data_IF_846794529247
#
_entry.id   IF_846794529247
#
_cell.length_a   1.000
_cell.length_b   1.000
_cell.length_c   1.000
_cell.angle_alpha   90.00
_cell.angle_beta   90.00
_cell.angle_gamma   90.00
#
_symmetry.space_group_name_H-M   'P 1'
#
loop_
_entity.id
_entity.type
_entity.pdbx_description
1 polymer ?
#
# COMPACT_ATOMS: atom_id res chain seq x y z
N UNK A 1 60.91 -35.36 13.56
CA UNK A 1 61.01 -35.32 12.11
C UNK A 1 59.83 -34.68 11.51
N UNK A 2 60.20 -33.38 11.09
CA UNK A 2 59.32 -32.31 10.40
C UNK A 2 60.25 -32.67 8.99
N UNK A 3 59.50 -32.18 7.54
CA UNK A 3 58.32 -30.83 7.60
C UNK A 3 57.32 -31.37 6.21
N UNK A 4 56.29 -30.72 6.41
CA UNK A 4 55.83 -28.96 6.32
C UNK A 4 54.06 -28.82 6.28
N UNK A 5 54.08 -27.98 6.89
CA UNK A 5 53.71 -26.57 6.66
C UNK A 5 52.79 -26.13 6.09
N UNK A 6 51.66 -25.41 5.95
CA UNK A 6 51.14 -24.00 5.42
C UNK A 6 49.87 -23.33 6.91
N UNK A 7 50.17 -21.93 6.76
CA UNK A 7 49.85 -21.43 7.81
C UNK A 7 48.31 -20.81 7.78
N UNK A 8 48.02 -20.41 8.77
CA UNK A 8 45.91 -19.77 8.00
C UNK A 8 45.96 -18.06 8.09
N UNK A 9 44.87 -17.51 7.81
CA UNK A 9 44.70 -16.49 7.53
C UNK A 9 43.33 -16.03 8.03
N UNK A 10 42.54 -14.67 8.39
CA UNK A 10 41.53 -14.60 9.58
C UNK A 10 40.21 -14.11 8.83
N UNK A 11 39.35 -14.32 9.67
CA UNK A 11 37.81 -13.88 10.12
C UNK A 11 37.41 -12.24 9.20
N UNK A 12 36.56 -12.28 8.46
CA UNK A 12 35.35 -11.03 8.86
C UNK A 12 34.13 -11.36 8.47
N UNK A 13 33.40 -10.67 8.96
CA UNK A 13 31.42 -11.04 9.28
C UNK A 13 30.82 -10.92 8.12
N UNK A 14 29.92 -11.36 8.10
CA UNK A 14 28.19 -11.14 6.97
C UNK A 14 27.91 -9.82 7.02
N UNK A 15 27.49 -9.51 6.03
CA UNK A 15 26.22 -8.70 6.12
C UNK A 15 24.88 -8.96 4.63
N UNK A 16 24.15 -9.85 5.61
CA UNK A 16 23.01 -10.57 4.17
C UNK A 16 22.51 -9.60 3.58
N UNK A 17 21.86 -9.87 2.59
CA UNK A 17 20.65 -9.00 1.85
C UNK A 17 20.40 -10.71 0.93
N UNK A 18 19.31 -11.53 0.97
CA UNK A 18 18.67 -12.55 0.51
C UNK A 18 18.04 -11.81 -1.27
N UNK A 19 18.78 -12.35 -2.37
CA UNK A 19 17.96 -12.53 -3.67
C UNK A 19 17.46 -13.55 -4.17
N UNK A 20 16.58 -14.40 -3.92
CA UNK A 20 16.05 -15.46 -4.52
C UNK A 20 15.90 -15.46 -6.06
N UNK A 21 16.05 -16.23 -6.49
CA UNK A 21 16.39 -16.49 -8.11
C UNK A 21 14.95 -16.73 -9.04
N UNK A 22 14.56 -16.31 -10.05
CA UNK A 22 13.93 -16.90 -10.94
C UNK A 22 14.22 -16.66 -12.39
N UNK A 23 14.65 -18.08 -13.27
CA UNK A 23 15.46 -17.99 -14.77
C UNK A 23 14.24 -18.08 -15.23
N UNK A 24 13.84 -17.52 -16.01
CA UNK A 24 14.03 -18.72 -17.65
C UNK A 24 13.36 -17.55 -19.10
N UNK A 25 13.92 -17.38 -20.00
CA UNK A 25 13.47 -17.69 -21.59
C UNK A 25 12.51 -16.53 -21.20
N UNK A 26 13.33 -15.25 -22.44
CA UNK A 26 12.55 -14.79 -23.82
C UNK A 26 13.33 -14.95 -24.85
N UNK A 27 13.53 -15.67 -25.43
CA UNK A 27 14.61 -15.52 -26.81
C UNK A 27 13.61 -14.63 -27.87
N UNK A 28 14.44 -13.53 -28.34
CA UNK A 28 14.21 -13.19 -29.61
C UNK A 28 15.28 -12.68 -29.78
N UNK A 29 15.97 -14.08 -30.48
CA UNK A 29 17.15 -13.98 -31.56
C UNK A 29 16.99 -12.57 -32.25
N UNK A 30 18.51 -12.50 -32.05
CA UNK A 30 19.05 -11.27 -33.55
C UNK A 30 20.26 -11.48 -33.71
N UNK A 31 21.03 -12.59 -34.53
CA UNK A 31 22.54 -12.57 -34.76
C UNK A 31 23.66 -11.69 -34.06
N UNK A 32 24.47 -11.91 -33.74
CA UNK A 32 25.86 -12.06 -34.23
C UNK A 32 26.59 -10.23 -34.11
N UNK A 33 26.34 -9.71 -33.60
CA UNK A 33 27.24 -8.59 -33.27
C UNK A 33 27.99 -8.65 -31.80
N UNK A 34 29.24 -9.44 -31.09
CA UNK A 34 29.91 -9.08 -30.29
C UNK A 34 31.09 -7.78 -30.75
N UNK A 35 30.52 -6.67 -30.77
CA UNK A 35 30.90 -5.45 -30.77
C UNK A 35 31.00 -4.54 -29.56
N UNK A 36 31.82 -4.80 -28.57
CA UNK A 36 32.33 -3.80 -27.66
C UNK A 36 31.93 -2.36 -27.44
N UNK A 37 31.06 -2.26 -26.97
CA UNK A 37 31.36 -0.27 -27.04
C UNK A 37 32.78 0.24 -26.73
N UNK A 38 33.63 0.08 -26.56
CA UNK A 38 34.60 0.71 -25.72
C UNK A 38 35.61 0.11 -26.75
N UNK A 39 35.87 -0.35 -27.45
CA UNK A 39 37.01 -0.47 -29.05
C UNK A 39 37.13 0.82 -29.71
N UNK A 40 37.44 1.46 -29.05
CA UNK A 40 37.97 3.15 -29.56
C UNK A 40 39.88 3.69 -29.47
N UNK A 41 40.46 2.59 -28.94
CA UNK A 41 42.34 3.10 -28.38
C UNK A 41 42.45 1.88 -28.73
N UNK A 42 42.71 1.35 -29.59
CA UNK A 42 43.92 0.50 -30.56
C UNK A 42 44.02 0.72 -31.55
N UNK A 43 44.01 1.70 -32.93
CA UNK A 43 44.43 1.88 -33.87
C UNK A 43 45.45 2.53 -34.13
N UNK A 44 46.84 1.68 -34.09
CA UNK A 44 48.04 2.25 -35.02
C UNK A 44 48.20 3.72 -35.12
N UNK A 45 49.00 4.05 -34.22
CA UNK A 45 49.06 5.36 -35.10
C UNK A 45 50.57 4.97 -35.90
N UNK A 46 49.84 4.73 -37.56
CA UNK A 46 51.35 4.90 -38.64
C UNK A 46 51.12 6.33 -38.69
N UNK A 47 52.76 7.02 -38.43
CA UNK A 47 53.34 8.19 -38.90
C UNK A 47 53.72 8.02 -40.23
N UNK A 48 53.08 9.23 -41.16
CA UNK A 48 53.01 9.48 -42.32
C UNK A 48 54.61 10.16 -42.70
N UNK A 49 54.97 9.17 -43.53
CA UNK A 49 56.20 10.03 -44.61
C UNK A 49 55.43 11.47 -44.81
N UNK A 50 56.38 12.24 -44.10
CA UNK A 50 56.50 13.66 -44.94
C UNK A 50 56.85 13.39 -46.47
N UNK A 51 56.51 14.21 -47.63
CA UNK A 51 57.28 14.41 -48.47
C UNK A 51 58.47 14.59 -48.53
N UNK A 52 59.52 14.45 -49.16
CA UNK A 52 60.73 15.07 -48.81
C UNK A 52 60.99 15.60 -50.66
N UNK A 53 61.17 16.96 -50.84
CA UNK A 53 61.34 17.61 -51.55
C UNK A 53 62.41 17.52 -52.60
N UNK A 54 62.83 16.98 -53.01
CA UNK A 54 64.10 16.57 -53.80
C UNK A 54 64.23 17.00 -55.19
N UNK A 55 64.72 18.05 -55.68
CA UNK A 55 65.64 18.72 -56.68
C UNK A 55 64.51 19.11 -57.86
N UNK A 56 64.91 20.11 -58.54
CA UNK A 56 63.98 20.59 -59.97
C UNK A 56 64.87 20.22 -60.98
N UNK A 57 63.74 19.99 -62.14
CA UNK A 57 64.32 20.27 -63.54
C UNK A 57 62.60 20.66 -64.04
N UNK A 58 62.79 22.38 -64.58
CA UNK A 58 60.93 22.22 -65.60
C UNK A 58 61.61 21.71 -66.87
N UNK A 59 60.42 20.85 -67.19
CA UNK A 59 60.41 21.60 -69.04
C UNK A 59 59.01 21.22 -68.46
N UNK A 60 57.99 22.13 -69.33
CA UNK A 60 56.81 22.40 -69.84
C UNK A 60 56.59 21.01 -70.59
N UNK A 61 55.16 20.88 -69.67
CA UNK A 61 54.39 20.11 -70.34
C UNK A 61 52.95 19.76 -69.69
N UNK A 62 51.94 20.63 -69.48
CA UNK A 62 50.57 20.92 -68.72
C UNK A 62 49.72 19.93 -69.56
N UNK A 63 49.02 18.93 -68.44
CA UNK A 63 47.90 18.93 -68.49
C UNK A 63 47.40 17.19 -67.14
N UNK A 64 48.40 16.65 -67.27
CA UNK A 64 48.53 14.91 -67.12
C UNK A 64 48.37 15.23 -65.14
N UNK A 65 49.24 15.95 -64.53
CA UNK A 65 48.89 15.94 -62.88
C UNK A 65 48.23 16.74 -62.59
N UNK A 66 47.27 17.54 -62.98
CA UNK A 66 46.45 18.11 -62.73
C UNK A 66 45.14 17.16 -62.18
N UNK A 67 45.10 16.45 -63.51
CA UNK A 67 44.19 15.60 -63.74
C UNK A 67 44.01 14.30 -62.62
N UNK A 68 44.67 14.13 -61.89
CA UNK A 68 45.08 13.31 -61.27
C UNK A 68 44.88 13.67 -59.83
N UNK A 69 44.88 14.63 -59.47
CA UNK A 69 45.21 15.72 -58.40
C UNK A 69 43.11 15.96 -58.08
N UNK A 70 42.63 16.43 -59.15
CA UNK A 70 41.16 16.52 -59.13
C UNK A 70 40.28 15.60 -59.17
N UNK A 71 40.80 14.43 -59.40
CA UNK A 71 39.95 13.06 -59.51
C UNK A 71 40.48 12.72 -57.62
N UNK A 72 41.26 12.80 -56.84
CA UNK A 72 42.09 12.61 -55.60
C UNK A 72 40.38 13.12 -54.44
N UNK A 73 40.62 14.93 -55.35
CA UNK A 73 40.05 15.66 -54.70
C UNK A 73 38.29 15.52 -54.48
N UNK A 74 38.22 14.32 -56.04
CA UNK A 74 36.50 14.71 -56.14
C UNK A 74 36.33 13.89 -55.27
N UNK A 75 36.86 12.29 -55.16
CA UNK A 75 36.79 11.32 -54.29
C UNK A 75 36.64 11.28 -53.00
N UNK A 76 38.11 12.05 -52.50
CA UNK A 76 37.53 13.21 -50.78
C UNK A 76 36.09 14.08 -50.49
N UNK A 77 35.61 14.58 -52.11
CA UNK A 77 34.41 15.27 -51.47
C UNK A 77 33.33 14.14 -51.53
N UNK A 78 33.16 12.82 -52.18
CA UNK A 78 32.12 11.77 -52.19
C UNK A 78 32.63 11.35 -51.02
N UNK A 79 33.98 10.94 -50.34
CA UNK A 79 33.68 10.14 -48.94
C UNK A 79 33.30 11.59 -48.06
N UNK A 80 33.46 12.35 -47.92
CA UNK A 80 32.98 13.45 -46.75
C UNK A 80 31.67 13.48 -47.22
N UNK A 81 31.08 13.68 -48.33
CA UNK A 81 29.44 13.48 -48.39
C UNK A 81 28.84 12.01 -48.16
N UNK A 82 29.68 10.68 -48.22
CA UNK A 82 29.25 9.76 -47.41
C UNK A 82 29.38 10.02 -46.19
N UNK A 83 30.18 10.24 -45.61
CA UNK A 83 30.40 10.26 -44.24
C UNK A 83 29.09 11.77 -43.26
N UNK A 84 29.07 12.54 -43.97
CA UNK A 84 28.43 13.26 -43.52
C UNK A 84 26.33 12.77 -43.14
N UNK A 85 26.55 11.70 -44.43
CA UNK A 85 25.39 11.23 -44.70
C UNK A 85 25.28 10.08 -43.38
N UNK A 86 26.45 9.09 -43.07
CA UNK A 86 26.71 8.71 -42.06
C UNK A 86 26.75 9.26 -40.75
N UNK A 87 26.47 10.48 -40.18
CA UNK A 87 26.82 11.30 -39.12
C UNK A 87 25.36 11.92 -38.67
N UNK A 88 24.85 12.24 -39.97
CA UNK A 88 23.42 12.37 -39.77
C UNK A 88 22.84 11.09 -39.66
N UNK A 89 22.52 9.90 -39.89
CA UNK A 89 22.26 8.56 -39.46
C UNK A 89 21.98 8.42 -38.18
N UNK A 90 23.93 8.46 -37.64
CA UNK A 90 24.25 8.34 -36.02
C UNK A 90 23.53 8.96 -35.42
N UNK A 91 23.29 10.74 -35.81
CA UNK A 91 22.52 11.52 -34.91
C UNK A 91 20.83 11.23 -34.82
N UNK A 92 20.81 10.69 -35.68
CA UNK A 92 19.20 9.94 -35.49
C UNK A 92 19.03 9.34 -34.81
N UNK A 93 19.81 8.10 -34.75
CA UNK A 93 19.75 6.74 -33.92
C UNK A 93 19.95 7.22 -32.29
N UNK A 94 21.10 8.38 -32.26
CA UNK A 94 20.96 8.99 -30.73
C UNK A 94 20.02 9.47 -30.35
N UNK A 95 19.35 10.52 -31.07
CA UNK A 95 18.25 11.25 -31.01
C UNK A 95 17.08 10.24 -30.66
N UNK A 96 16.86 9.42 -31.18
CA UNK A 96 15.70 8.49 -31.15
C UNK A 96 15.86 7.46 -29.89
N UNK A 97 16.81 7.41 -29.69
CA UNK A 97 17.41 6.58 -28.06
C UNK A 97 17.17 7.50 -26.94
N UNK A 98 17.71 8.83 -27.23
CA UNK A 98 17.49 10.07 -26.29
C UNK A 98 15.57 10.10 -26.08
N UNK A 99 14.95 10.29 -27.00
CA UNK A 99 13.52 10.57 -26.83
C UNK A 99 12.94 9.23 -26.80
N UNK A 100 13.28 7.84 -26.70
CA UNK A 100 12.41 7.12 -26.20
C UNK A 100 12.99 6.39 -24.89
N UNK A 101 14.71 6.87 -24.18
CA UNK A 101 14.29 7.05 -22.48
C UNK A 101 13.81 7.99 -22.26
N UNK A 102 14.06 9.42 -22.86
CA UNK A 102 12.35 10.50 -22.16
C UNK A 102 11.29 9.79 -21.89
N UNK A 103 10.99 9.33 -22.51
CA UNK A 103 9.81 8.13 -22.72
C UNK A 103 9.66 7.23 -21.38
N UNK A 104 10.96 6.55 -21.18
CA UNK A 104 10.46 6.01 -20.31
C UNK A 104 10.97 6.10 -19.03
N UNK A 105 11.22 7.49 -18.60
CA UNK A 105 11.54 7.94 -17.52
C UNK A 105 10.77 8.77 -16.99
N UNK A 106 9.71 9.23 -18.25
CA UNK A 106 8.75 9.84 -18.15
C UNK A 106 7.41 8.87 -17.08
N UNK A 107 7.32 7.98 -18.40
CA UNK A 107 6.23 6.97 -17.69
C UNK A 107 6.46 6.16 -16.28
N UNK A 108 8.26 5.95 -16.21
CA UNK A 108 8.63 5.86 -14.62
C UNK A 108 8.21 6.71 -13.77
N UNK A 109 8.01 8.08 -13.59
CA UNK A 109 7.65 9.14 -12.89
C UNK A 109 5.89 8.96 -12.85
N UNK A 110 5.40 8.90 -13.86
CA UNK A 110 3.78 8.98 -13.70
C UNK A 110 3.64 7.55 -12.85
N UNK A 111 4.07 5.82 -13.13
CA UNK A 111 4.20 5.29 -12.33
C UNK A 111 4.67 5.39 -11.03
N UNK A 112 5.30 6.38 -11.03
CA UNK A 112 5.74 6.16 -9.26
C UNK A 112 4.91 7.39 -8.74
N UNK A 113 3.93 8.25 -9.33
CA UNK A 113 2.89 9.02 -8.75
C UNK A 113 1.73 8.28 -8.31
N UNK A 114 0.90 7.41 -9.43
CA UNK A 114 0.56 6.38 -9.25
C UNK A 114 0.90 5.97 -7.90
N UNK A 115 1.60 5.59 -7.99
CA UNK A 115 1.85 4.47 -6.75
C UNK A 115 1.61 5.07 -5.29
N UNK A 116 2.57 6.09 -5.61
CA UNK A 116 2.39 7.18 -4.09
C UNK A 116 0.97 7.32 -3.89
N UNK A 117 -0.14 7.86 -5.01
CA UNK A 117 -1.35 8.35 -4.61
C UNK A 117 -2.30 6.87 -4.13
N UNK A 118 -1.83 5.76 -4.24
CA UNK A 118 -2.71 4.65 -3.80
C UNK A 118 -1.74 4.23 -2.22
N UNK A 119 -0.51 4.48 -2.05
CA UNK A 119 -0.22 4.29 -0.62
C UNK A 119 -0.75 5.21 0.12
N UNK A 120 -1.49 6.81 -0.45
CA UNK A 120 -1.81 7.65 0.20
C UNK A 120 -3.40 7.35 0.18
N UNK A 121 -3.74 6.96 -0.28
CA UNK A 121 -5.35 6.20 -0.49
C UNK A 121 -5.29 5.02 0.91
N UNK A 122 -4.50 3.54 0.99
CA UNK A 122 -4.14 3.23 2.15
C UNK A 122 -3.88 3.69 3.25
N UNK A 123 -2.90 4.64 3.53
CA UNK A 123 -2.81 4.87 4.52
C UNK A 123 -3.94 5.66 5.06
N UNK A 124 -4.56 6.16 4.77
CA UNK A 124 -6.06 6.90 5.33
C UNK A 124 -7.04 5.88 5.36
N UNK A 125 -7.05 4.67 4.72
CA UNK A 125 -8.00 3.42 5.10
C UNK A 125 -7.46 2.71 6.32
N UNK A 126 -6.28 2.80 6.41
CA UNK A 126 -5.71 2.24 7.74
C UNK A 126 -6.23 3.21 9.07
N UNK A 127 -5.57 4.23 9.15
CA UNK A 127 -5.95 5.30 9.75
C UNK A 127 -7.37 5.61 10.33
N UNK A 128 -8.52 5.37 9.24
CA UNK A 128 -9.73 5.38 9.34
C UNK A 128 -9.98 4.04 10.49
N UNK A 129 -9.33 2.57 9.78
CA UNK A 129 -10.09 1.75 10.92
C UNK A 129 -8.88 1.53 11.79
N UNK A 130 -8.18 2.58 12.08
CA UNK A 130 -7.65 2.27 13.41
C UNK A 130 -7.82 3.74 14.96
N UNK A 131 -8.45 4.57 14.13
CA UNK A 131 -9.47 5.27 14.49
C UNK A 131 -10.94 4.82 15.08
N UNK A 132 -11.73 3.81 14.05
CA UNK A 132 -12.93 3.34 14.73
C UNK A 132 -12.53 2.32 15.94
N UNK A 133 -11.32 1.43 15.62
CA UNK A 133 -10.47 0.72 16.84
C UNK A 133 -10.39 0.84 17.24
N UNK A 134 -9.60 2.34 17.95
CA UNK A 134 -9.12 3.70 19.11
C UNK A 134 -10.84 4.04 19.88
N UNK A 135 -11.80 4.29 18.44
CA UNK A 135 -12.83 4.30 19.20
C UNK A 135 -13.89 3.53 20.31
N UNK A 136 -13.93 2.45 19.73
CA UNK A 136 -14.58 1.36 20.25
C UNK A 136 -13.65 0.54 21.51
N UNK A 137 -12.41 0.58 21.55
CA UNK A 137 -11.80 0.28 23.04
C UNK A 137 -11.71 1.54 23.93
N UNK A 138 -12.23 3.12 23.22
CA UNK A 138 -12.45 4.21 24.34
C UNK A 138 -14.03 3.37 24.86
N UNK A 139 -15.01 3.06 24.14
CA UNK A 139 -16.26 2.65 24.74
C UNK A 139 -16.03 1.30 25.42
N UNK A 140 -15.39 0.41 24.93
CA UNK A 140 -14.92 -0.58 26.00
C UNK A 140 -14.24 -0.52 27.02
N UNK A 141 -13.71 0.87 27.41
CA UNK A 141 -12.99 1.20 28.75
C UNK A 141 -14.14 2.08 29.59
N UNK A 142 -14.83 2.74 28.77
CA UNK A 142 -16.01 3.17 29.43
C UNK A 142 -17.03 2.29 30.17
N UNK A 143 -17.68 1.23 29.38
CA UNK A 143 -18.31 0.29 29.54
C UNK A 143 -17.97 -0.63 30.49
N UNK A 144 -16.67 -0.83 30.56
CA UNK A 144 -15.93 -1.59 31.25
C UNK A 144 -15.27 -0.79 32.36
N UNK A 145 -15.68 0.69 32.67
CA UNK A 145 -15.37 1.34 34.10
C UNK A 145 -15.56 -0.09 35.00
N UNK A 146 -14.36 -0.69 35.51
CA UNK A 146 -14.83 -1.40 36.14
C UNK A 146 -15.81 -1.36 37.41
N UNK A 147 -16.87 -1.99 37.43
CA UNK A 147 -17.34 -2.43 38.58
C UNK A 147 -16.15 -3.68 38.65
N UNK A 148 -15.53 -3.63 40.33
CA UNK A 148 -14.57 -4.14 40.25
C UNK A 148 -15.27 -5.52 40.04
N UNK A 149 -14.55 -5.95 38.98
CA UNK A 149 -14.89 -7.38 38.68
C UNK A 149 -14.73 -8.24 39.87
N UNK A 150 -15.13 -8.33 40.88
CA UNK A 150 -14.64 -9.53 41.92
C UNK A 150 -14.76 -10.77 41.47
N UNK A 151 -13.86 -11.43 40.72
CA UNK A 151 -13.80 -12.71 39.45
C UNK A 151 -13.87 -13.63 40.97
N UNK A 152 -13.39 -13.27 41.89
CA UNK A 152 -13.35 -14.34 43.05
C UNK A 152 -14.04 -13.59 44.53
N UNK A 153 -14.81 -14.05 45.73
CA UNK A 153 -15.27 -13.82 46.54
C UNK A 153 -13.77 -13.32 47.46
N UNK A 154 -12.84 -14.11 47.26
CA UNK A 154 -11.60 -13.87 47.98
C UNK A 154 -10.87 -12.48 47.87
N UNK A 155 -10.94 -11.77 46.64
CA UNK A 155 -10.49 -10.10 46.81
C UNK A 155 -11.10 -9.33 47.54
N UNK A 156 -12.20 -9.62 48.11
CA UNK A 156 -13.13 -8.52 48.83
C UNK A 156 -12.31 -8.28 50.52
N UNK A 157 -11.97 -9.72 51.07
CA UNK A 157 -11.34 -9.74 51.98
C UNK A 157 -10.00 -8.74 52.17
N UNK A 158 -9.31 -8.28 51.49
CA UNK A 158 -7.77 -7.33 50.62
C UNK A 158 -8.15 -6.56 50.42
N UNK A 159 -9.19 -5.57 50.11
CA UNK A 159 -9.61 -4.31 49.55
C UNK A 159 -10.38 -3.63 51.02
N UNK A 160 -9.67 -2.12 50.92
CA UNK A 160 -9.38 -1.52 52.25
C UNK A 160 -10.96 -0.92 52.26
N UNK A 161 -11.50 -1.08 53.41
CA UNK A 161 -12.53 -0.59 54.01
C UNK A 161 -13.51 0.15 53.42
N UNK A 162 -12.76 1.59 53.07
CA UNK A 162 -13.19 2.99 52.19
C UNK A 162 -14.01 2.53 50.91
N UNK A 163 -12.46 1.71 50.76
CA UNK A 163 -13.13 1.45 48.70
C UNK A 163 -14.75 0.28 48.93
N UNK A 164 -14.70 -0.35 49.95
CA UNK A 164 -15.45 -1.32 50.07
C UNK A 164 -17.29 -0.43 50.37
N UNK A 165 -17.26 0.14 51.28
CA UNK A 165 -18.27 1.07 51.27
C UNK A 165 -18.33 2.14 50.34
N UNK A 166 -17.58 2.69 49.63
CA UNK A 166 -17.64 2.68 48.21
C UNK A 166 -18.39 2.08 47.10
N UNK A 167 -18.02 0.72 47.17
CA UNK A 167 -18.56 -0.53 46.20
C UNK A 167 -20.01 -0.54 46.73
N UNK A 168 -20.25 -0.84 48.20
CA UNK A 168 -21.69 -1.14 48.47
C UNK A 168 -22.46 0.31 47.90
N UNK A 169 -22.10 1.40 48.32
CA UNK A 169 -22.70 2.63 47.80
C UNK A 169 -23.02 2.36 46.10
N UNK A 170 -22.40 2.53 45.74
CA UNK A 170 -22.31 2.08 43.98
C UNK A 170 -23.34 0.92 43.27
N UNK A 171 -23.07 -0.04 44.04
CA UNK A 171 -24.06 -1.10 44.40
C UNK A 171 -25.79 -0.96 44.41
N UNK A 172 -25.60 0.01 45.45
CA UNK A 172 -27.16 0.43 46.13
C UNK A 172 -27.77 0.91 45.28
N UNK A 173 -27.09 2.21 44.42
CA UNK A 173 -27.64 3.04 43.31
C UNK A 173 -27.68 2.31 41.66
N UNK A 174 -26.92 1.27 41.52
CA UNK A 174 -26.74 0.74 40.57
C UNK A 174 -28.11 -0.25 39.87
N UNK A 175 -28.64 -0.98 41.30
CA UNK A 175 -29.99 -1.56 41.74
C UNK A 175 -30.77 -0.69 41.61
N UNK A 176 -30.58 0.78 42.29
CA UNK A 176 -32.22 1.38 42.31
C UNK A 176 -32.35 1.69 40.78
N UNK A 177 -31.33 1.56 39.84
CA UNK A 177 -31.50 2.48 38.51
C UNK A 177 -32.16 0.89 37.66
N UNK A 178 -31.60 0.15 38.16
CA UNK A 178 -31.89 -1.53 37.51
C UNK A 178 -33.81 -1.36 37.80
N UNK A 179 -34.26 -1.44 39.13
CA UNK A 179 -35.62 -1.14 39.48
C UNK A 179 -36.03 -0.03 38.63
N UNK A 180 -35.83 0.82 38.55
CA UNK A 180 -36.25 1.62 37.51
C UNK A 180 -36.57 1.69 36.09
N UNK A 181 -35.78 0.96 35.69
CA UNK A 181 -35.44 0.85 34.59
C UNK A 181 -36.66 -0.41 34.49
N UNK A 182 -36.42 -1.31 35.22
CA UNK A 182 -37.48 -2.57 35.18
C UNK A 182 -39.24 -1.95 35.46
N UNK A 183 -39.10 -0.73 36.40
CA UNK A 183 -40.74 -0.94 36.64
C UNK A 183 -41.41 0.32 35.30
N UNK A 184 -39.76 0.97 34.26
CA UNK A 184 -40.83 1.29 33.19
C UNK A 184 -41.02 0.62 32.62
N UNK A 185 -39.98 -0.91 32.41
CA UNK A 185 -40.50 -1.54 31.20
C UNK A 185 -41.77 -2.03 31.57
N UNK A 186 -42.34 -3.06 32.62
CA UNK A 186 -43.53 -3.05 33.37
C UNK A 186 -44.65 -2.51 33.43
N UNK A 187 -44.33 -1.47 33.43
CA UNK A 187 -45.61 -0.16 33.10
C UNK A 187 -45.87 -0.20 31.82
N UNK A 188 -44.99 -0.69 30.64
CA UNK A 188 -45.72 -0.87 29.59
C UNK A 188 -46.41 -2.01 28.89
N UNK A 189 -46.09 -3.15 30.14
CA UNK A 189 -46.10 -4.25 29.53
C UNK A 189 -47.20 -4.93 29.71
N UNK A 190 -48.25 -6.06 28.97
CA UNK A 190 -49.43 -6.84 29.78
C UNK A 190 -49.79 -7.10 31.00
N UNK A 191 -50.51 -7.01 31.78
CA UNK A 191 -50.59 -7.09 33.05
C UNK A 191 -50.57 -9.25 33.11
N UNK A 192 -50.98 -8.95 32.02
CA UNK A 192 -51.02 -11.31 31.98
C UNK A 192 -49.68 -11.95 31.13
N UNK A 193 -49.73 -11.47 30.39
CA UNK A 193 -48.61 -12.13 29.56
C UNK A 193 -47.25 -11.44 30.20
N UNK A 194 -47.03 -9.95 30.42
CA UNK A 194 -45.60 -9.37 30.55
C UNK A 194 -44.53 -9.63 29.45
N UNK A 195 -45.03 -10.35 28.71
CA UNK A 195 -43.76 -10.61 27.15
C UNK A 195 -43.92 -9.15 26.15
N UNK A 196 -45.76 -8.98 25.96
CA UNK A 196 -46.09 -7.77 25.27
C UNK A 196 -46.47 -6.49 25.47
N UNK A 197 -46.03 -5.74 24.61
CA UNK A 197 -46.66 -4.03 25.31
C UNK A 197 -48.26 -4.11 25.06
N UNK A 198 -48.85 -3.48 26.34
CA UNK A 198 -50.28 -2.94 26.49
C UNK A 198 -51.02 -2.26 25.08
N UNK A 199 -51.56 -3.11 24.80
CA UNK A 199 -52.10 -2.37 23.40
C UNK A 199 -53.69 -1.69 23.54
N UNK A 200 -54.22 -2.33 24.37
CA UNK A 200 -56.07 -2.51 23.89
C UNK A 200 -56.94 -1.81 25.41
N UNK A 201 -57.72 -0.72 24.74
CA UNK A 201 -58.56 -0.19 26.37
C UNK A 201 -59.70 -1.21 26.84
N UNK A 202 -59.83 -1.45 27.33
CA UNK A 202 -61.44 -2.66 27.56
C UNK A 202 -62.15 -2.19 28.20
N UNK A 203 -63.27 -2.13 27.42
CA UNK A 203 -64.77 -1.49 27.89
C UNK A 203 -65.77 -1.86 28.62
N UNK A 204 -66.71 -1.69 29.60
CA UNK A 204 -66.66 -0.75 29.63
C UNK A 204 -65.75 0.42 30.80
N UNK A 205 -64.95 -0.48 31.08
CA UNK A 205 -64.27 -0.14 32.63
C UNK A 205 -63.05 0.61 32.40
N UNK A 206 -62.76 1.21 30.71
CA UNK A 206 -61.64 1.79 30.35
C UNK A 206 -59.93 1.52 31.03
N UNK A 207 -60.36 0.08 31.53
CA UNK A 207 -58.73 0.10 31.85
C UNK A 207 -57.62 -0.50 30.41
N UNK A 208 -56.37 0.22 30.14
CA UNK A 208 -55.19 -0.06 29.85
C UNK A 208 -54.64 -0.93 29.96
N UNK A 209 -54.55 -2.34 30.37
CA UNK A 209 -53.88 -3.56 30.52
C UNK A 209 -53.49 -4.56 30.00
N UNK A 210 -53.97 -4.90 28.65
CA UNK A 210 -54.04 -6.10 27.82
C UNK A 210 -52.89 -6.22 26.66
N UNK A 211 -52.19 -6.77 26.24
CA UNK A 211 -52.07 -6.20 24.79
C UNK A 211 -53.02 -7.55 24.04
N UNK A 212 -52.77 -7.20 22.24
CA UNK A 212 -54.05 -7.59 21.93
C UNK A 212 -54.04 -9.51 22.26
N UNK A 213 -53.50 -9.90 21.50
CA UNK A 213 -53.43 -11.63 22.32
C UNK A 213 -53.83 -11.61 23.11
N UNK A 214 -53.90 -11.10 24.63
CA UNK A 214 -54.32 -11.24 25.88
C UNK A 214 -55.82 -10.63 25.98
N UNK A 215 -56.18 -10.19 25.11
CA UNK A 215 -56.96 -8.93 24.76
C UNK A 215 -58.30 -10.37 24.43
N UNK A 216 -57.75 -10.72 23.61
CA UNK A 216 -58.97 -11.72 22.60
C UNK A 216 -59.06 -12.87 23.57
N UNK A 217 -58.22 -13.29 24.34
CA UNK A 217 -58.64 -14.88 25.32
C UNK A 217 -59.41 -14.44 26.43
N UNK A 218 -59.01 -13.35 27.04
CA UNK A 218 -60.17 -13.07 28.30
C UNK A 218 -61.38 -12.40 28.34
N UNK A 219 -62.37 -12.78 28.95
CA UNK A 219 -63.48 -12.35 28.92
C UNK A 219 -64.15 -11.22 29.71
N UNK A 220 -62.78 -10.77 30.77
CA UNK A 220 -63.01 -9.59 32.15
C UNK A 220 -61.78 -9.17 32.49
N UNK A 221 -61.91 -8.21 33.04
CA UNK A 221 -60.70 -7.04 32.70
C UNK A 221 -60.03 -7.38 34.25
N UNK A 222 -58.56 -7.79 34.07
CA UNK A 222 -57.58 -8.39 34.88
C UNK A 222 -57.73 -7.61 36.26
N UNK A 223 -58.22 -5.96 36.33
CA UNK A 223 -58.19 -4.96 37.17
C UNK A 223 -59.23 -4.82 38.29
N UNK A 224 -60.49 -4.76 37.25
CA UNK A 224 -61.81 -4.58 37.69
C UNK A 224 -62.81 -5.51 38.44
N UNK A 225 -62.30 -6.98 37.21
CA UNK A 225 -63.24 -8.19 37.38
C UNK A 225 -64.51 -7.88 36.12
N UNK A 226 -64.56 -6.51 35.61
CA UNK A 226 -65.91 -6.01 34.47
C UNK A 226 -65.72 -6.69 33.30
N UNK A 227 -66.69 -7.69 33.32
CA UNK A 227 -67.24 -8.55 32.10
C UNK A 227 -66.84 -7.17 30.87
N UNK A 228 -66.07 -7.80 29.71
CA UNK A 228 -65.96 -6.81 28.49
C UNK A 228 -67.23 -6.97 27.74
N UNK A 229 -67.82 -5.54 27.56
CA UNK A 229 -68.65 -5.64 27.09
C UNK A 229 -68.55 -6.13 24.95
N UNK A 230 -69.34 -7.39 24.74
CA UNK A 230 -68.73 -7.86 22.78
C UNK A 230 -69.61 -6.43 22.65
N UNK A 231 -68.69 -6.06 21.38
CA UNK A 231 -69.16 -5.13 20.54
C UNK A 231 -69.94 -6.33 19.25
#
# INVERSE_FOLDING_TARGET
MAPHQQQPQPLKSEHSMLGTSASSHNSLGLNGVTGSIWDFVTGSFSPSPSPVLSSGTTPSASSSTSGSELTRVRQELDDAKRKIKQWKDSWRQVKQACDAWQKEAQEAKERANVADTEKQLALRKKEEVENKFKNLQEQFVCLSTPLPHLKSYGDIETIPLPKLHSLRSQLHLDLETIDEVIFQIHSKKCVVCREHNRSIVLQPCQHYVLCEHCAAKQQECPCCKTTKSKW
#
